data_IF_094936846228
#
_entry.id   IF_094936846228
#
_cell.length_a   1.000
_cell.length_b   1.000
_cell.length_c   1.000
_cell.angle_alpha   90.00
_cell.angle_beta   90.00
_cell.angle_gamma   90.00
#
_symmetry.space_group_name_H-M   'P 1'
#
loop_
_entity.id
_entity.type
_entity.pdbx_description
1 polymer ?
#
# COMPACT_ATOMS: atom_id res chain seq x y z
N UNK A 1 34.34 5.61 20.20
CA UNK A 1 34.58 4.94 19.52
C UNK A 1 34.70 4.56 18.68
N UNK A 2 35.86 4.32 18.23
CA UNK A 2 35.86 4.44 16.45
C UNK A 2 35.36 3.31 15.53
N UNK A 3 34.51 3.67 14.85
CA UNK A 3 33.36 2.53 13.99
C UNK A 3 35.02 1.78 13.00
N UNK A 4 34.47 0.16 12.99
CA UNK A 4 35.27 -0.43 12.46
C UNK A 4 35.58 -0.07 10.78
N UNK A 5 36.95 -0.35 10.50
CA UNK A 5 37.34 0.44 9.16
C UNK A 5 36.15 0.73 7.57
N UNK A 6 35.65 -1.15 7.63
CA UNK A 6 35.00 -1.78 7.13
C UNK A 6 33.08 -0.83 6.74
N UNK A 7 33.06 -0.01 8.01
CA UNK A 7 31.46 0.74 8.27
C UNK A 7 31.93 1.92 8.05
N UNK A 8 33.33 2.58 7.96
CA UNK A 8 33.92 3.94 7.31
C UNK A 8 33.62 3.49 5.85
N UNK A 9 34.10 2.47 5.00
CA UNK A 9 34.49 2.61 3.62
C UNK A 9 32.88 2.28 3.33
N UNK A 10 32.08 1.48 3.75
CA UNK A 10 30.96 1.73 3.25
C UNK A 10 29.96 2.90 3.23
N UNK A 11 30.27 3.44 4.37
CA UNK A 11 29.62 5.01 4.45
C UNK A 11 30.45 6.47 3.45
N UNK A 12 31.63 5.79 3.23
CA UNK A 12 32.45 6.65 2.34
C UNK A 12 32.20 6.25 1.12
N UNK A 13 31.47 4.96 0.61
CA UNK A 13 30.85 5.07 -0.78
C UNK A 13 29.24 4.96 -0.87
N UNK A 14 29.25 5.52 0.19
CA UNK A 14 27.45 6.05 0.22
C UNK A 14 27.48 7.25 -0.50
N UNK A 15 28.27 8.41 0.27
CA UNK A 15 28.57 10.06 -0.12
C UNK A 15 29.17 11.02 -1.21
N UNK A 16 29.44 9.57 -2.47
CA UNK A 16 29.57 10.12 -3.75
C UNK A 16 28.72 9.66 -4.39
N UNK A 17 27.26 9.94 -4.09
CA UNK A 17 26.20 9.77 -5.49
C UNK A 17 25.96 11.33 -5.88
N UNK A 18 26.81 12.39 -6.43
CA UNK A 18 26.47 13.46 -6.87
C UNK A 18 25.43 13.31 -8.29
N UNK A 19 25.34 12.38 -8.88
CA UNK A 19 24.51 12.51 -10.24
C UNK A 19 23.17 11.23 -9.56
N UNK A 20 22.75 11.97 -10.18
CA UNK A 20 20.82 11.16 -9.67
C UNK A 20 20.95 9.71 -10.35
N UNK A 21 20.68 8.57 -9.39
CA UNK A 21 20.63 7.29 -9.94
C UNK A 21 19.54 7.42 -11.01
N UNK A 22 19.79 6.73 -11.98
CA UNK A 22 19.05 6.39 -13.09
C UNK A 22 17.98 5.44 -13.00
N UNK A 23 16.71 5.64 -13.14
CA UNK A 23 15.45 4.92 -12.46
C UNK A 23 15.52 3.92 -13.18
N UNK A 24 15.33 2.30 -12.30
CA UNK A 24 15.54 1.17 -13.08
C UNK A 24 13.74 1.11 -13.68
N UNK A 25 13.55 0.17 -14.37
CA UNK A 25 12.52 0.03 -15.16
C UNK A 25 12.60 -1.51 -15.10
N UNK A 26 10.94 -2.01 -14.48
CA UNK A 26 10.96 -3.77 -15.07
C UNK A 26 9.84 -3.89 -15.93
N UNK A 27 9.47 -5.13 -16.64
CA UNK A 27 8.78 -5.77 -17.07
C UNK A 27 7.12 -5.89 -16.33
N UNK A 28 6.15 -5.19 -16.75
CA UNK A 28 5.47 -5.17 -15.44
C UNK A 28 4.34 -6.55 -16.37
N UNK A 29 4.89 -7.91 -15.80
CA UNK A 29 4.12 -9.02 -16.19
C UNK A 29 3.42 -8.84 -17.66
N UNK A 30 2.45 -9.69 -17.88
CA UNK A 30 2.24 -10.12 -18.89
C UNK A 30 1.91 -8.82 -20.29
N UNK A 31 1.57 -7.30 -19.40
CA UNK A 31 1.35 -6.50 -19.68
C UNK A 31 2.41 -5.77 -20.66
N UNK A 32 3.55 -6.33 -20.66
CA UNK A 32 5.18 -6.10 -20.89
C UNK A 32 5.37 -4.45 -21.00
N UNK A 33 4.98 -3.40 -19.90
CA UNK A 33 4.86 -2.07 -19.82
C UNK A 33 6.36 -2.39 -19.39
N UNK A 34 7.30 -1.18 -19.71
CA UNK A 34 8.47 -1.13 -19.15
C UNK A 34 8.38 -0.20 -17.90
N UNK A 35 7.89 -0.98 -16.75
CA UNK A 35 7.02 0.38 -15.38
C UNK A 35 8.63 0.76 -14.57
N UNK A 36 8.29 1.61 -14.41
CA UNK A 36 9.63 2.13 -13.38
C UNK A 36 9.31 1.42 -11.57
N UNK A 37 10.50 1.42 -11.30
CA UNK A 37 10.67 0.52 -9.80
C UNK A 37 10.07 1.70 -8.88
N UNK A 38 9.82 3.02 -8.71
CA UNK A 38 8.62 3.79 -8.59
C UNK A 38 8.04 4.65 -9.16
N UNK A 39 6.74 4.66 -8.58
CA UNK A 39 5.14 5.06 -9.16
C UNK A 39 4.90 6.34 -8.35
N UNK A 40 4.06 7.59 -9.52
CA UNK A 40 3.37 8.97 -8.59
C UNK A 40 2.12 8.23 -8.17
N UNK A 41 2.04 8.22 -6.82
CA UNK A 41 0.72 7.85 -6.30
C UNK A 41 -0.24 9.55 -6.28
N UNK A 42 -1.30 8.85 -6.37
CA UNK A 42 -2.25 10.87 -6.58
C UNK A 42 -2.71 10.84 -5.74
N UNK A 43 -2.64 10.47 -4.47
CA UNK A 43 -3.50 10.59 -3.20
C UNK A 43 -3.51 11.73 -2.71
N UNK A 44 -2.10 12.26 -2.10
CA UNK A 44 -1.69 12.77 -1.63
C UNK A 44 -1.36 14.05 -1.85
N UNK A 45 -1.15 14.58 -3.25
CA UNK A 45 -1.23 16.40 -3.56
C UNK A 45 -2.79 16.25 -4.36
N UNK A 46 -3.37 15.63 -4.08
CA UNK A 46 -4.75 15.85 -3.78
C UNK A 46 -5.40 17.20 -3.17
N UNK A 47 -6.10 18.17 -3.88
CA UNK A 47 -6.45 19.07 -2.78
C UNK A 47 -7.93 18.86 -1.97
N UNK A 48 -8.86 18.07 -2.36
CA UNK A 48 -10.23 17.52 -1.65
C UNK A 48 -10.52 16.17 -1.26
N UNK A 49 -11.01 15.28 -1.01
CA UNK A 49 -11.41 13.78 -1.11
C UNK A 49 -12.83 14.18 -1.71
N UNK A 50 -13.62 14.83 -2.90
CA UNK A 50 -14.65 15.49 -3.14
C UNK A 50 -14.37 16.02 -4.68
N UNK A 51 -15.08 15.80 -5.62
CA UNK A 51 -15.24 16.56 -6.65
C UNK A 51 -15.55 18.09 -6.35
N UNK A 52 -15.19 19.28 -7.54
CA UNK A 52 -15.30 20.41 -7.19
C UNK A 52 -15.25 21.17 -8.63
N UNK A 53 -16.01 22.33 -8.47
CA UNK A 53 -16.08 22.97 -9.55
C UNK A 53 -14.42 23.09 -10.00
N UNK A 54 -14.14 23.39 -11.13
CA UNK A 54 -12.76 23.97 -11.37
C UNK A 54 -12.16 24.77 -10.63
N UNK A 55 -12.87 26.26 -10.71
CA UNK A 55 -12.41 27.55 -9.82
C UNK A 55 -12.37 27.05 -8.51
N UNK A 56 -12.71 26.16 -7.98
CA UNK A 56 -12.57 25.71 -6.61
C UNK A 56 -11.74 25.11 -6.21
N UNK A 57 -10.60 24.69 -7.33
CA UNK A 57 -9.23 24.44 -6.97
C UNK A 57 -8.15 25.33 -6.73
N UNK A 58 -7.57 25.87 -5.75
CA UNK A 58 -7.03 27.19 -4.97
C UNK A 58 -5.55 26.48 -6.42
N UNK A 59 -4.90 27.81 -6.93
CA UNK A 59 -3.91 27.91 -8.06
C UNK A 59 -2.43 27.22 -7.14
N UNK A 60 -2.29 27.43 -5.81
CA UNK A 60 -1.38 27.02 -5.60
C UNK A 60 -1.32 25.72 -5.21
N UNK A 61 -2.70 25.08 -4.52
CA UNK A 61 -2.45 23.17 -4.76
C UNK A 61 -2.43 22.56 -6.06
N UNK A 62 -2.61 23.47 -7.72
CA UNK A 62 -2.88 22.93 -8.60
C UNK A 62 -1.18 23.05 -9.19
N UNK A 63 0.01 24.13 -8.60
CA UNK A 63 0.92 24.33 -9.18
C UNK A 63 1.68 22.83 -8.10
N UNK A 64 1.47 23.01 -6.91
CA UNK A 64 2.26 22.44 -5.85
C UNK A 64 2.47 20.58 -6.86
N UNK A 65 1.26 20.03 -7.23
CA UNK A 65 0.49 18.71 -8.21
C UNK A 65 1.45 18.99 -9.24
N UNK A 66 1.32 19.95 -10.21
CA UNK A 66 2.27 20.32 -11.69
C UNK A 66 3.95 20.42 -11.50
N UNK A 67 4.21 20.96 -10.28
CA UNK A 67 5.64 20.69 -10.06
C UNK A 67 6.07 19.20 -9.29
N UNK A 68 5.14 18.39 -8.71
CA UNK A 68 5.38 17.09 -8.33
C UNK A 68 5.33 16.17 -9.50
N UNK A 69 4.29 16.34 -10.52
CA UNK A 69 4.73 15.76 -11.64
C UNK A 69 5.55 15.93 -12.47
N UNK A 70 6.48 16.78 -12.97
CA UNK A 70 7.41 17.30 -13.23
C UNK A 70 8.28 16.59 -12.75
N UNK A 71 8.59 16.57 -11.47
CA UNK A 71 9.76 15.99 -10.54
C UNK A 71 9.91 14.53 -11.04
N UNK A 72 8.38 14.14 -11.07
CA UNK A 72 8.73 12.87 -10.74
C UNK A 72 8.88 12.27 -12.61
N UNK A 73 8.48 13.17 -13.49
CA UNK A 73 9.41 12.98 -14.60
C UNK A 73 10.29 13.02 -14.37
N UNK A 74 10.66 14.07 -14.23
CA UNK A 74 12.74 14.57 -14.80
C UNK A 74 13.40 13.56 -13.84
N UNK A 75 13.12 12.47 -13.30
CA UNK A 75 13.72 11.70 -12.36
C UNK A 75 13.34 9.85 -12.83
N UNK A 76 12.37 9.86 -13.94
CA UNK A 76 12.02 8.71 -14.54
C UNK A 76 11.21 8.07 -14.43
N UNK A 77 10.58 8.98 -13.64
CA UNK A 77 8.62 7.87 -12.68
C UNK A 77 8.37 8.44 -13.93
N UNK A 78 7.63 7.63 -14.42
CA UNK A 78 6.46 7.78 -15.56
C UNK A 78 4.94 7.07 -15.75
N UNK A 79 4.89 6.57 -14.62
CA UNK A 79 3.87 5.73 -14.31
C UNK A 79 3.35 6.90 -13.08
N UNK A 80 2.12 7.66 -13.98
CA UNK A 80 1.10 8.30 -12.60
C UNK A 80 -0.58 7.19 -12.45
N UNK A 81 -0.45 7.17 -11.21
CA UNK A 81 -1.59 6.25 -10.72
C UNK A 81 -2.59 7.10 -9.82
N UNK A 82 -3.98 7.17 -9.99
CA UNK A 82 -4.85 8.26 -9.24
C UNK A 82 -5.83 6.37 -9.44
N UNK A 83 -7.40 7.11 -9.05
CA UNK A 83 -8.57 6.66 -8.45
C UNK A 83 -9.58 7.67 -8.65
N UNK A 84 -10.93 7.34 -9.38
CA UNK A 84 -12.00 7.96 -9.15
C UNK A 84 -12.26 8.57 -7.82
N UNK A 85 -12.19 7.97 -6.92
CA UNK A 85 -12.17 8.46 -4.97
C UNK A 85 -11.21 9.12 -4.89
N UNK A 86 -10.19 9.09 -5.00
CA UNK A 86 -9.16 10.29 -4.86
C UNK A 86 -9.78 12.05 -4.77
N UNK A 87 -10.76 11.91 -4.99
CA UNK A 87 -11.22 13.48 -5.43
C UNK A 87 -11.00 14.16 -6.02
N UNK A 88 -10.39 15.14 -5.43
CA UNK A 88 -9.99 16.02 -6.87
C UNK A 88 -8.88 15.83 -8.04
N UNK A 89 -8.28 14.65 -7.39
CA UNK A 89 -7.15 14.03 -8.48
C UNK A 89 -7.13 14.14 -9.52
N UNK A 90 -7.80 13.66 -9.95
CA UNK A 90 -8.04 13.50 -11.53
C UNK A 90 -8.17 14.59 -12.54
N UNK A 91 -8.77 15.41 -11.59
CA UNK A 91 -9.29 17.09 -11.95
C UNK A 91 -8.27 17.43 -12.52
N UNK A 92 -7.20 17.78 -11.29
CA UNK A 92 -6.21 18.56 -11.13
C UNK A 92 -5.23 17.97 -12.11
N UNK A 93 -4.88 16.39 -12.15
CA UNK A 93 -3.86 15.62 -13.00
C UNK A 93 -4.53 16.33 -14.85
N UNK A 94 -5.70 15.97 -14.87
CA UNK A 94 -5.83 16.49 -16.10
C UNK A 94 -5.70 17.93 -16.62
N UNK A 95 -5.17 18.81 -15.84
CA UNK A 95 -5.15 19.91 -16.24
C UNK A 95 -3.33 19.86 -17.04
N UNK A 96 -2.46 19.09 -16.48
CA UNK A 96 -1.34 18.66 -16.61
C UNK A 96 -0.85 17.74 -17.34
N UNK A 97 -1.42 16.59 -17.47
CA UNK A 97 -1.13 15.29 -18.05
C UNK A 97 -0.81 15.63 -19.89
N UNK A 98 -2.09 16.38 -20.45
CA UNK A 98 -2.05 17.41 -21.86
C UNK A 98 -0.55 18.17 -22.00
N UNK A 99 0.10 18.35 -20.87
CA UNK A 99 1.23 19.49 -21.55
C UNK A 99 2.79 18.15 -21.12
N UNK A 100 2.29 17.03 -20.95
CA UNK A 100 3.82 15.68 -21.47
C UNK A 100 3.01 15.13 -22.31
N UNK A 101 4.13 14.43 -22.54
CA UNK A 101 4.16 13.46 -23.56
C UNK A 101 3.66 12.36 -23.68
N UNK A 102 2.35 12.11 -23.83
CA UNK A 102 1.63 10.76 -23.53
C UNK A 102 1.73 9.71 -23.84
N UNK A 103 2.69 9.37 -24.96
CA UNK A 103 3.38 8.60 -24.87
C UNK A 103 4.44 7.99 -24.64
N UNK A 104 5.09 8.30 -23.45
CA UNK A 104 6.22 8.14 -22.52
C UNK A 104 5.18 7.99 -20.78
N UNK A 105 4.14 7.99 -20.94
CA UNK A 105 3.35 8.17 -19.70
C UNK A 105 2.49 6.69 -19.79
N UNK A 106 2.67 6.15 -18.77
CA UNK A 106 1.74 4.73 -18.27
C UNK A 106 0.87 5.62 -16.79
N UNK A 107 -0.34 6.01 -17.25
CA UNK A 107 -1.27 6.38 -16.53
C UNK A 107 -2.20 5.27 -16.03
N UNK A 108 -2.65 5.28 -14.70
CA UNK A 108 -3.59 4.57 -14.11
C UNK A 108 -4.26 4.85 -13.13
N UNK A 109 -5.87 4.38 -13.59
CA UNK A 109 -7.04 4.96 -12.66
C UNK A 109 -7.31 3.64 -12.17
N UNK A 110 -8.62 3.88 -11.28
CA UNK A 110 -9.10 2.94 -10.40
C UNK A 110 -10.60 3.00 -10.20
N UNK A 111 -11.67 2.06 -10.81
CA UNK A 111 -13.09 2.41 -10.45
C UNK A 111 -13.34 1.34 -9.58
N UNK A 112 -14.72 1.54 -8.20
CA UNK A 112 -15.13 0.51 -7.45
C UNK A 112 -15.70 -0.03 -7.93
N UNK A 113 -15.97 -1.20 -8.09
CA UNK A 113 -17.21 -2.31 -8.43
C UNK A 113 -18.43 -2.08 -7.68
N UNK A 114 -19.44 -1.98 -8.26
CA UNK A 114 -20.49 -1.83 -7.63
C UNK A 114 -21.43 -2.78 -8.39
N UNK A 115 -22.92 -3.06 -7.39
CA UNK A 115 -23.80 -3.57 -7.69
C UNK A 115 -24.34 -3.32 -8.99
N UNK A 116 -24.74 -2.00 -9.58
CA UNK A 116 -24.99 -1.94 -10.95
C UNK A 116 -24.04 -1.38 -11.57
N UNK A 117 -23.68 -2.69 -12.36
CA UNK A 117 -22.47 -1.87 -13.68
C UNK A 117 -22.48 -1.17 -14.38
N UNK A 118 -23.62 -0.18 -14.46
CA UNK A 118 -23.89 0.96 -14.89
C UNK A 118 -23.28 2.10 -13.99
N UNK A 119 -23.25 2.14 -13.13
CA UNK A 119 -22.82 2.98 -12.12
C UNK A 119 -21.05 3.16 -12.55
N UNK A 120 -20.60 1.86 -12.44
CA UNK A 120 -19.15 1.56 -12.89
C UNK A 120 -18.63 2.18 -14.18
N UNK A 121 -20.04 1.93 -15.13
CA UNK A 121 -19.48 2.70 -16.24
C UNK A 121 -19.38 4.17 -16.75
N UNK A 122 -20.06 4.87 -16.00
CA UNK A 122 -20.45 6.15 -15.85
C UNK A 122 -19.34 6.69 -14.78
N UNK A 123 -18.82 5.42 -13.69
CA UNK A 123 -17.75 6.68 -13.22
C UNK A 123 -16.37 6.40 -13.92
N UNK A 124 -16.10 5.34 -14.40
CA UNK A 124 -14.71 5.98 -15.77
C UNK A 124 -15.16 6.41 -16.84
N UNK A 125 -16.43 6.86 -17.81
CA UNK A 125 -16.15 8.29 -18.39
C UNK A 125 -15.83 8.96 -17.73
N UNK A 126 -16.68 8.98 -16.00
CA UNK A 126 -16.46 10.75 -15.68
C UNK A 126 -14.88 10.49 -15.03
N UNK A 127 -14.24 9.50 -15.23
CA UNK A 127 -12.44 9.60 -15.10
C UNK A 127 -11.63 9.73 -16.28
N UNK A 128 -12.02 9.48 -17.17
CA UNK A 128 -11.42 9.72 -18.56
C UNK A 128 -11.87 11.46 -19.08
N UNK A 129 -13.00 12.27 -18.66
CA UNK A 129 -13.36 13.45 -18.99
C UNK A 129 -12.54 14.36 -17.80
N UNK A 130 -12.23 13.72 -16.29
CA UNK A 130 -11.80 14.53 -15.56
C UNK A 130 -10.49 14.68 -16.19
N UNK A 131 -9.43 13.63 -16.35
CA UNK A 131 -8.39 13.03 -17.10
C UNK A 131 -7.79 14.31 -18.48
N UNK A 132 -8.86 14.60 -19.07
CA UNK A 132 -8.93 14.53 -20.23
C UNK A 132 -7.99 13.73 -20.98
N UNK A 133 -8.10 12.80 -21.18
CA UNK A 133 -7.56 11.34 -21.87
C UNK A 133 -8.41 10.81 -22.65
N UNK A 134 -8.01 10.27 -23.86
CA UNK A 134 -8.97 9.03 -24.57
C UNK A 134 -9.02 8.33 -24.13
N UNK A 135 -7.39 7.28 -23.33
CA UNK A 135 -7.47 6.48 -23.01
C UNK A 135 -7.16 6.18 -21.84
N UNK A 136 -6.80 5.62 -20.64
CA UNK A 136 -5.70 4.89 -19.81
C UNK A 136 -4.84 3.72 -20.40
N UNK A 137 -3.71 3.61 -19.65
CA UNK A 137 -3.15 2.17 -19.97
C UNK A 137 -3.55 0.94 -18.86
N UNK A 138 -3.99 1.68 -17.79
CA UNK A 138 -3.54 0.79 -16.66
C UNK A 138 -5.33 1.22 -15.86
N UNK A 139 -6.73 0.23 -15.71
CA UNK A 139 -7.41 0.31 -15.91
C UNK A 139 -7.69 -0.55 -13.93
N UNK A 140 -7.68 0.10 -12.95
CA UNK A 140 -8.02 -1.22 -11.76
C UNK A 140 -9.51 -1.09 -11.47
N UNK A 141 -10.28 -2.41 -11.20
CA UNK A 141 -11.12 -2.36 -10.36
C UNK A 141 -10.73 -2.35 -8.94
N UNK A 142 -11.54 -1.12 -7.93
CA UNK A 142 -10.90 -0.24 -6.60
C UNK A 142 -11.21 -1.15 -5.57
N UNK A 143 -10.82 -2.12 -4.86
CA UNK A 143 -10.78 -2.57 -3.95
C UNK A 143 -11.55 -3.79 -3.92
N UNK A 144 -11.33 -4.85 -4.54
CA UNK A 144 -12.08 -6.01 -4.77
C UNK A 144 -11.37 -6.61 -3.17
N UNK A 145 -12.27 -6.06 -1.84
CA UNK A 145 -11.68 -6.39 -0.64
C UNK A 145 -12.41 -7.57 -0.07
N UNK A 146 -13.52 -7.81 -0.66
CA UNK A 146 -14.41 -8.96 -0.04
C UNK A 146 -14.99 -9.91 -0.92
N UNK A 147 -15.72 -11.06 -0.47
CA UNK A 147 -16.21 -11.78 -1.30
C UNK A 147 -17.94 -11.18 -2.63
N UNK A 148 -18.35 -9.89 -1.81
CA UNK A 148 -19.29 -9.39 -2.49
C UNK A 148 -18.99 -8.56 -3.78
N UNK A 149 -17.60 -7.70 -3.11
CA UNK A 149 -17.33 -6.81 -3.85
C UNK A 149 -15.76 -7.77 -4.90
N UNK A 150 -16.25 -9.04 -4.99
CA UNK A 150 -15.23 -10.07 -6.21
C UNK A 150 -16.82 -10.46 -6.82
N UNK A 151 -17.31 -10.80 -5.84
CA UNK A 151 -18.74 -11.13 -6.89
C UNK A 151 -19.36 -10.06 -8.03
N UNK A 152 -19.60 -8.65 -7.20
CA UNK A 152 -19.75 -7.86 -8.49
C UNK A 152 -18.89 -7.04 -9.76
N UNK A 153 -18.19 -7.88 -9.43
CA UNK A 153 -16.81 -7.73 -10.22
C UNK A 153 -16.69 -8.69 -11.47
N UNK A 154 -17.00 -10.14 -11.15
CA UNK A 154 -17.15 -11.31 -11.87
C UNK A 154 -17.71 -11.63 -12.56
N UNK A 155 -19.40 -11.61 -12.00
CA UNK A 155 -20.69 -12.04 -12.22
C UNK A 155 -20.94 -11.74 -13.12
N UNK A 156 -21.26 -12.61 -14.32
CA UNK A 156 -22.22 -12.10 -15.41
C UNK A 156 -22.56 -10.47 -15.74
N UNK A 157 -22.55 -10.17 -16.64
CA UNK A 157 -22.74 -8.45 -16.69
C UNK A 157 -21.95 -7.63 -16.14
N UNK A 158 -21.04 -8.14 -14.96
CA UNK A 158 -20.47 -7.21 -14.28
C UNK A 158 -19.55 -6.56 -14.53
N UNK A 159 -18.60 -5.76 -13.56
CA UNK A 159 -17.83 -4.26 -13.58
C UNK A 159 -16.56 -5.10 -14.71
N UNK A 160 -16.06 -6.14 -14.51
CA UNK A 160 -15.00 -6.82 -15.46
C UNK A 160 -15.67 -6.84 -17.04
N UNK A 161 -16.77 -7.27 -17.26
CA UNK A 161 -17.60 -6.87 -18.56
C UNK A 161 -17.81 -5.90 -19.31
N UNK A 162 -17.69 -4.88 -18.11
CA UNK A 162 -18.11 -3.52 -18.59
C UNK A 162 -16.33 -2.67 -18.85
N UNK A 163 -15.61 -3.29 -18.40
CA UNK A 163 -14.04 -2.76 -18.30
C UNK A 163 -13.43 -3.15 -19.74
N UNK A 164 -13.67 -4.77 -20.10
CA UNK A 164 -13.30 -5.57 -21.33
C UNK A 164 -14.03 -4.75 -22.91
N UNK A 165 -14.91 -3.98 -22.53
CA UNK A 165 -16.02 -3.24 -23.55
C UNK A 165 -15.28 -2.29 -23.59
N UNK A 166 -14.48 -1.36 -22.70
CA UNK A 166 -13.79 -0.46 -22.82
C UNK A 166 -12.62 -0.98 -23.49
N UNK A 167 -12.03 -1.70 -22.90
CA UNK A 167 -10.55 -2.41 -23.85
C UNK A 167 -10.76 -2.69 -24.96
N UNK A 168 -12.07 -3.23 -25.65
CA UNK A 168 -12.30 -3.36 -27.00
C UNK A 168 -12.26 -1.99 -27.52
N UNK A 169 -12.66 -1.00 -26.89
CA UNK A 169 -13.40 0.38 -27.45
C UNK A 169 -11.79 0.99 -27.57
N UNK A 170 -10.57 0.60 -27.71
CA UNK A 170 -9.35 0.93 -27.14
C UNK A 170 -9.08 2.28 -26.05
N UNK A 171 -10.22 2.32 -24.80
CA UNK A 171 -10.19 3.28 -23.69
C UNK A 171 -9.34 3.06 -22.54
N UNK A 172 -9.15 1.69 -22.38
CA UNK A 172 -8.03 0.67 -21.79
C UNK A 172 -7.11 -0.33 -22.34
N UNK A 173 -6.06 -0.23 -22.05
CA UNK A 173 -4.74 -1.21 -22.37
C UNK A 173 -4.96 -2.64 -22.02
N UNK A 174 -4.84 -2.65 -20.30
CA UNK A 174 -4.75 -3.32 -19.01
C UNK A 174 -5.52 -3.17 -18.31
N UNK A 175 -6.26 -4.11 -18.06
CA UNK A 175 -7.08 -4.41 -16.62
C UNK A 175 -6.47 -5.20 -15.40
N UNK A 176 -6.69 -4.33 -14.10
CA UNK A 176 -6.06 -5.04 -13.27
C UNK A 176 -7.16 -5.18 -11.86
N UNK A 177 -7.04 -5.27 -10.67
CA UNK A 177 -7.40 -4.80 -9.55
C UNK A 177 -6.74 -4.26 -8.42
N UNK A 178 -6.80 -3.73 -7.68
CA UNK A 178 -6.92 -3.54 -6.26
C UNK A 178 -7.24 -3.85 -5.12
N UNK A 179 -6.69 -4.25 -3.97
CA UNK A 179 -7.01 -4.78 -2.64
C UNK A 179 -6.52 -4.28 -1.43
N UNK A 180 -7.64 -4.30 -0.26
CA UNK A 180 -7.19 -4.31 0.99
C UNK A 180 -7.24 -5.62 1.53
N UNK A 181 -8.10 -6.41 1.24
CA UNK A 181 -8.71 -7.44 1.81
C UNK A 181 -8.07 -8.52 2.54
N UNK A 182 -8.19 -9.90 2.76
CA UNK A 182 -7.66 -10.56 3.37
C UNK A 182 -7.10 -11.43 2.01
N UNK A 183 -5.92 -12.61 2.68
CA UNK A 183 -4.96 -12.96 1.43
C UNK A 183 -5.73 -14.38 0.66
N UNK A 184 -6.94 -14.66 0.89
CA UNK A 184 -7.75 -15.37 0.51
C UNK A 184 -8.59 -15.17 -0.16
N UNK A 185 -9.12 -13.81 -0.23
CA UNK A 185 -9.68 -13.30 -1.39
C UNK A 185 -8.76 -12.54 -2.77
N UNK A 186 -7.48 -12.71 -2.30
CA UNK A 186 -6.43 -11.91 -2.88
C UNK A 186 -6.13 -12.90 -3.93
N UNK A 187 -6.02 -14.76 -3.67
CA UNK A 187 -5.93 -15.23 -3.97
C UNK A 187 -6.98 -16.18 -4.74
N UNK A 188 -8.00 -15.84 -4.71
CA UNK A 188 -9.29 -16.39 -5.21
C UNK A 188 -9.51 -15.72 -7.00
N UNK A 189 -9.03 -14.12 -6.37
CA UNK A 189 -8.89 -13.11 -7.04
C UNK A 189 -8.24 -13.51 -8.51
N UNK A 190 -6.77 -13.98 -7.85
CA UNK A 190 -5.27 -13.90 -8.90
C UNK A 190 -6.00 -15.36 -9.57
N UNK A 191 -6.49 -16.51 -9.05
CA UNK A 191 -7.10 -17.66 -9.62
C UNK A 191 -8.03 -17.92 -10.52
N UNK A 192 -8.47 -16.28 -11.02
CA UNK A 192 -9.62 -15.61 -12.05
C UNK A 192 -8.56 -15.87 -13.23
N UNK A 193 -7.71 -15.72 -13.53
CA UNK A 193 -6.44 -15.27 -14.35
C UNK A 193 -7.16 -14.20 -15.48
N UNK A 194 -8.14 -13.35 -15.03
CA UNK A 194 -8.73 -12.63 -15.81
C UNK A 194 -8.65 -11.00 -15.40
N UNK A 195 -7.34 -11.13 -15.01
CA UNK A 195 -6.65 -9.27 -14.38
C UNK A 195 -4.44 -9.25 -15.22
N UNK A 196 -4.64 -8.77 -15.58
CA UNK A 196 -3.18 -8.49 -15.82
C UNK A 196 -2.20 -8.11 -14.81
N UNK A 197 -2.70 -7.10 -13.99
CA UNK A 197 -1.96 -7.32 -12.64
C UNK A 197 -2.87 -6.69 -11.61
N UNK A 198 -2.23 -6.46 -10.22
CA UNK A 198 -2.92 -6.85 -9.03
C UNK A 198 -2.13 -5.38 -7.94
N UNK A 199 -2.88 -4.34 -7.46
CA UNK A 199 -1.97 -3.30 -6.47
C UNK A 199 -3.08 -3.53 -5.02
N UNK A 200 -1.28 -4.13 -4.75
CA UNK A 200 -1.81 -5.08 -2.77
C UNK A 200 -0.79 -4.45 -2.08
N UNK A 201 -1.07 -4.79 -0.38
CA UNK A 201 -0.11 -4.39 0.79
C UNK A 201 1.33 -5.71 0.91
N UNK A 202 2.38 -5.08 0.74
CA UNK A 202 3.36 -6.17 0.84
C UNK A 202 4.39 -5.16 1.46
N UNK A 203 4.91 -5.60 2.71
CA UNK A 203 6.22 -4.41 3.58
C UNK A 203 6.92 -5.38 4.26
N UNK A 204 8.44 -4.83 4.58
CA UNK A 204 9.40 -5.58 5.58
C UNK A 204 8.10 -6.14 6.92
N UNK A 205 7.14 -4.96 7.36
CA UNK A 205 6.54 -5.12 8.60
C UNK A 205 5.21 -5.83 8.13
N UNK A 206 4.87 -6.28 7.00
CA UNK A 206 3.54 -6.81 6.92
C UNK A 206 3.81 -7.53 5.10
N UNK A 207 3.81 -9.13 6.06
CA UNK A 207 4.52 -9.71 4.73
C UNK A 207 3.04 -10.76 4.33
N UNK A 208 2.15 -10.38 5.27
CA UNK A 208 1.12 -11.71 4.93
C UNK A 208 0.47 -12.02 3.75
N UNK A 209 0.61 -11.27 2.47
CA UNK A 209 0.42 -11.39 1.21
C UNK A 209 1.59 -12.10 0.54
N UNK A 210 2.65 -12.47 1.16
CA UNK A 210 3.63 -13.13 -0.02
C UNK A 210 3.08 -14.44 -0.86
N UNK A 211 1.94 -15.41 -0.35
CA UNK A 211 1.62 -16.36 -1.33
C UNK A 211 0.51 -15.70 -2.58
N UNK A 212 0.47 -14.52 -2.46
CA UNK A 212 -0.29 -13.91 -3.42
C UNK A 212 0.69 -12.98 -4.90
N UNK A 213 1.99 -12.82 -3.62
CA UNK A 213 2.82 -12.23 -4.94
C UNK A 213 3.21 -13.30 -5.70
N UNK A 214 3.64 -14.68 -5.10
CA UNK A 214 3.94 -15.77 -5.64
C UNK A 214 2.76 -16.28 -6.37
N UNK A 215 1.50 -16.28 -6.58
CA UNK A 215 0.59 -16.59 -7.41
C UNK A 215 0.31 -15.50 -8.38
N UNK A 216 0.79 -14.20 -8.31
CA UNK A 216 0.52 -13.38 -9.53
C UNK A 216 1.89 -13.66 -10.15
N UNK A 217 2.95 -13.70 -9.74
CA UNK A 217 4.40 -14.14 -10.99
C UNK A 217 4.14 -15.11 -11.19
N UNK A 218 3.59 -16.96 -11.10
CA UNK A 218 3.11 -17.41 -11.61
C UNK A 218 1.92 -17.68 -12.50
N UNK A 219 1.33 -16.64 -12.30
CA UNK A 219 0.17 -15.66 -13.59
C UNK A 219 1.14 -15.00 -14.76
N UNK A 220 2.10 -14.62 -14.69
CA UNK A 220 2.69 -13.35 -15.35
C UNK A 220 1.80 -12.14 -15.03
N UNK A 221 1.41 -11.86 -13.85
CA UNK A 221 0.98 -10.67 -13.34
C UNK A 221 1.58 -9.58 -13.02
N UNK A 222 1.73 -8.26 -13.32
CA UNK A 222 2.07 -7.18 -12.66
C UNK A 222 1.90 -7.20 -11.07
N UNK A 223 2.99 -6.62 -10.35
CA UNK A 223 2.26 -6.29 -8.96
C UNK A 223 2.97 -5.21 -8.66
N UNK A 224 1.81 -4.68 -7.67
CA UNK A 224 1.98 -2.84 -7.79
C UNK A 224 2.12 -2.77 -6.08
N UNK A 225 3.34 -2.92 -5.23
CA UNK A 225 3.08 -2.20 -3.92
C UNK A 225 2.18 -0.98 -3.53
N UNK A 226 1.65 -0.99 -3.03
CA UNK A 226 0.67 0.46 -2.62
C UNK A 226 1.12 0.78 -1.19
N UNK A 227 1.16 2.52 -0.97
CA UNK A 227 1.43 2.64 -0.06
C UNK A 227 2.67 2.22 0.98
N UNK A 228 3.73 1.86 0.59
CA UNK A 228 4.76 1.30 0.77
C UNK A 228 5.26 2.37 2.03
N UNK A 229 5.22 3.77 1.99
CA UNK A 229 5.70 4.54 3.39
C UNK A 229 4.82 5.19 4.36
N UNK A 230 3.84 4.71 4.32
CA UNK A 230 2.32 5.34 5.28
C UNK A 230 2.18 3.86 5.77
N UNK A 231 1.57 2.94 5.28
CA UNK A 231 1.10 1.87 5.65
C UNK A 231 2.03 0.71 6.13
N UNK A 232 3.47 1.01 5.25
CA UNK A 232 4.56 0.19 5.78
C UNK A 232 5.46 0.85 7.29
N UNK A 233 4.79 1.58 7.49
CA UNK A 233 5.10 1.75 8.95
C UNK A 233 4.99 3.43 9.38
N UNK A 234 4.35 4.31 8.66
CA UNK A 234 4.39 5.68 9.12
C UNK A 234 6.06 6.02 8.74
N UNK A 235 7.04 5.51 7.46
CA UNK A 235 7.98 5.79 7.47
C UNK A 235 8.80 6.84 8.02
N UNK A 236 8.16 7.99 7.38
CA UNK A 236 8.13 9.36 7.18
C UNK A 236 8.98 9.40 8.79
N UNK A 237 7.81 9.49 9.82
CA UNK A 237 8.28 9.02 11.30
C UNK A 237 8.32 8.38 12.10
N UNK A 238 9.67 7.69 11.55
CA UNK A 238 9.97 6.55 11.80
C UNK A 238 10.18 6.61 13.70
N UNK A 239 10.25 5.93 14.73
CA UNK A 239 10.64 5.81 15.83
C UNK A 239 12.13 5.65 15.83
N UNK A 240 12.84 6.31 16.87
CA UNK A 240 13.99 6.26 16.85
C UNK A 240 14.91 5.06 17.18
N UNK A 241 13.87 3.94 17.60
CA UNK A 241 14.51 2.60 17.79
C UNK A 241 14.67 2.04 16.75
N UNK A 242 13.17 2.43 15.62
CA UNK A 242 13.67 1.85 14.45
C UNK A 242 14.37 2.41 13.06
N UNK A 243 14.75 3.52 13.29
CA UNK A 243 16.03 4.33 12.72
C UNK A 243 17.59 3.85 12.98
N UNK A 244 17.81 3.17 14.31
CA UNK A 244 19.21 2.58 14.65
C UNK A 244 18.83 1.22 14.24
N UNK A 245 18.43 0.55 14.37
CA UNK A 245 17.70 -0.61 13.67
C UNK A 245 18.16 -1.19 12.06
N UNK A 246 17.62 -0.01 11.20
CA UNK A 246 17.61 0.14 10.06
C UNK A 246 19.11 0.53 9.09
N UNK A 247 19.93 1.87 10.37
CA UNK A 247 20.92 2.12 9.65
C UNK A 247 21.90 1.11 9.19
N UNK A 248 22.72 1.73 7.94
CA UNK A 248 22.89 3.09 7.94
C UNK A 248 21.75 3.79 6.81
N UNK A 249 21.14 2.77 6.85
CA UNK A 249 19.82 3.42 5.48
C UNK A 249 18.90 4.08 6.49
N UNK A 250 18.10 4.91 5.86
CA UNK A 250 16.54 5.16 6.75
C UNK A 250 15.12 4.19 6.55
N UNK A 251 14.44 3.98 7.56
CA UNK A 251 13.58 3.25 7.60
C UNK A 251 12.43 3.10 6.04
N UNK A 252 12.91 4.34 5.53
CA UNK A 252 11.83 4.50 4.74
C UNK A 252 12.75 3.50 2.76
N UNK A 253 14.04 4.16 3.14
CA UNK A 253 15.39 3.38 2.27
C UNK A 253 15.28 2.11 2.32
N UNK A 254 15.55 1.54 3.65
CA UNK A 254 15.48 0.20 4.17
C UNK A 254 14.28 -0.32 3.35
N UNK A 255 12.81 -0.22 3.59
CA UNK A 255 11.50 -0.85 3.06
C UNK A 255 11.52 -0.96 1.65
N UNK A 256 11.98 0.11 0.99
CA UNK A 256 11.90 0.55 -0.59
C UNK A 256 12.76 -0.54 -0.88
N UNK A 257 14.20 -0.78 -0.69
CA UNK A 257 14.76 -1.79 -1.14
C UNK A 257 14.43 -3.01 -0.67
N UNK A 258 13.81 -3.38 0.48
CA UNK A 258 13.66 -4.76 0.95
C UNK A 258 12.59 -4.94 -0.05
N UNK A 259 11.24 -3.96 -0.51
CA UNK A 259 10.18 -4.48 -1.08
C UNK A 259 10.88 -4.71 -2.45
N UNK A 260 11.83 -3.83 -3.12
CA UNK A 260 12.41 -4.06 -4.45
C UNK A 260 13.60 -5.19 -4.39
N UNK A 261 14.14 -5.79 -3.69
CA UNK A 261 14.54 -6.76 -3.90
C UNK A 261 14.42 -7.76 -4.43
N UNK A 262 12.56 -8.24 -4.08
CA UNK A 262 12.11 -9.28 -4.82
C UNK A 262 11.39 -8.89 -5.86
N UNK A 263 12.26 -10.13 -7.19
CA UNK A 263 12.00 -10.00 -8.03
C UNK A 263 10.25 -10.03 -8.41
N UNK A 264 9.29 -10.37 -7.59
CA UNK A 264 8.01 -10.64 -7.56
C UNK A 264 7.50 -8.74 -7.52
N UNK A 265 8.26 -8.02 -6.92
CA UNK A 265 7.65 -7.28 -6.66
C UNK A 265 8.47 -5.64 -8.19
N UNK A 266 7.39 -5.88 -9.25
CA UNK A 266 7.60 -4.49 -9.88
C UNK A 266 7.51 -3.14 -9.76
N UNK A 267 6.64 -2.20 -9.28
CA UNK A 267 6.67 -0.82 -8.53
C UNK A 267 6.03 -0.50 -7.07
N UNK A 268 6.78 0.31 -6.88
CA UNK A 268 5.80 0.75 -5.57
C UNK A 268 5.16 2.37 -5.43
N UNK A 269 4.28 2.00 -5.01
CA UNK A 269 2.89 3.80 -5.21
C UNK A 269 4.24 5.04 -3.92
N UNK A 270 4.77 5.80 -4.46
CA UNK A 270 4.80 6.73 -3.59
C UNK A 270 3.74 7.47 -3.33
N UNK A 271 3.81 8.11 -2.56
CA UNK A 271 2.81 8.82 -1.32
C UNK A 271 3.28 10.54 -1.44
N UNK A 272 3.80 10.80 -2.97
CA UNK A 272 4.31 12.54 -2.71
C UNK A 272 3.15 13.44 -2.58
N UNK A 273 3.96 14.52 -1.67
CA UNK A 273 2.61 15.69 -1.52
C UNK A 273 3.22 16.44 -1.98
N UNK A 274 4.43 16.85 -2.66
CA UNK A 274 5.57 17.82 -3.11
C UNK A 274 6.58 16.90 -3.56
N UNK A 275 7.24 17.89 -5.01
CA UNK A 275 8.51 17.42 -5.35
C UNK A 275 9.55 16.72 -4.78
N UNK A 276 10.22 17.54 -3.74
CA UNK A 276 11.33 16.70 -2.35
C UNK A 276 11.00 15.40 -1.87
N UNK A 277 9.59 14.79 -1.84
CA UNK A 277 9.42 13.55 -1.46
C UNK A 277 9.81 12.60 -2.08
N UNK A 278 10.57 12.86 -3.65
CA UNK A 278 11.12 11.48 -4.64
C UNK A 278 12.53 11.58 -4.07
N UNK A 279 13.36 12.61 -2.93
CA UNK A 279 14.73 12.72 -2.95
C UNK A 279 14.97 11.39 -1.99
N UNK A 280 14.23 10.92 -0.83
CA UNK A 280 14.56 9.54 -0.15
C UNK A 280 14.33 8.84 -0.63
N UNK A 281 13.75 8.25 -1.94
CA UNK A 281 12.89 6.97 -2.07
C UNK A 281 14.15 6.82 -3.56
N UNK A 282 14.52 7.90 -4.13
CA UNK A 282 15.75 7.47 -5.08
C UNK A 282 17.26 6.80 -4.48
N UNK A 283 17.44 7.08 -3.31
CA UNK A 283 18.57 6.28 -2.91
C UNK A 283 18.26 4.97 -2.82
N UNK A 284 16.76 4.66 -2.61
CA UNK A 284 16.99 2.59 -2.74
C UNK A 284 17.18 2.34 -4.09
N UNK A 285 16.93 2.98 -5.21
CA UNK A 285 17.15 2.88 -6.63
C UNK A 285 19.19 2.71 -6.86
N UNK A 286 19.52 3.92 -6.08
CA UNK A 286 20.53 3.42 -6.15
C UNK A 286 21.48 2.31 -5.60
N UNK A 287 21.20 1.57 -4.66
CA UNK A 287 21.43 0.72 -3.96
C UNK A 287 20.97 -0.77 -4.54
N UNK A 288 19.96 -0.76 -4.97
CA UNK A 288 19.45 -1.29 -5.30
C UNK A 288 20.13 -3.16 -5.93
N UNK A 289 20.98 -2.68 -6.54
CA UNK A 289 22.17 -4.04 -7.38
C UNK A 289 22.91 -4.31 -6.28
N UNK A 290 23.23 -3.62 -5.09
CA UNK A 290 23.69 -4.31 -3.83
C UNK A 290 22.55 -5.01 -2.97
N UNK A 291 21.87 -4.49 -2.85
CA UNK A 291 20.51 -5.23 -2.05
C UNK A 291 20.94 -6.11 -1.29
N UNK A 292 21.50 -7.11 -1.85
CA UNK A 292 21.85 -8.62 -1.30
C UNK A 292 23.07 -8.74 -0.66
N UNK A 293 23.91 -7.47 -0.13
CA UNK A 293 24.69 -7.15 0.76
C UNK A 293 24.45 -5.93 1.70
N UNK A 294 23.53 -5.27 1.53
CA UNK A 294 22.87 -4.56 2.62
C UNK A 294 22.16 -5.01 3.11
N UNK A 295 20.59 -6.10 3.02
CA UNK A 295 19.99 -6.13 3.59
C UNK A 295 20.02 -7.03 4.77
N UNK A 296 20.93 -8.01 4.35
CA UNK A 296 21.03 -9.00 5.86
C UNK A 296 21.55 -8.37 6.73
N UNK A 297 22.56 -7.33 7.08
CA UNK A 297 23.00 -7.04 8.37
C UNK A 297 21.80 -6.56 9.00
N UNK A 298 21.14 -5.73 8.27
CA UNK A 298 19.69 -5.05 8.69
C UNK A 298 19.02 -5.97 9.15
N UNK A 299 18.26 -7.12 8.15
CA UNK A 299 17.22 -7.85 8.66
C UNK A 299 17.40 -8.94 10.25
N UNK A 300 18.90 -8.90 10.03
CA UNK A 300 19.64 -10.01 11.54
C UNK A 300 19.18 -8.72 12.65
N UNK A 301 19.42 -7.57 12.44
CA UNK A 301 18.88 -6.19 13.70
C UNK A 301 17.52 -6.54 13.78
N UNK A 302 16.65 -6.77 12.83
CA UNK A 302 15.08 -6.52 13.18
C UNK A 302 15.12 -7.88 13.85
N UNK A 303 14.97 -8.91 13.33
CA UNK A 303 14.92 -10.11 13.91
C UNK A 303 15.38 -10.04 15.15
N UNK A 304 16.76 -9.91 15.70
CA UNK A 304 17.28 -10.12 16.99
C UNK A 304 16.02 -8.97 17.72
N UNK A 305 16.29 -7.87 17.20
CA UNK A 305 15.05 -6.95 18.29
C UNK A 305 13.85 -7.70 18.57
N UNK A 306 12.96 -8.16 17.45
CA UNK A 306 11.89 -8.64 17.60
C UNK A 306 12.26 -9.66 18.90
N UNK A 307 13.22 -10.57 18.76
CA UNK A 307 13.35 -11.98 19.42
C UNK A 307 13.58 -11.69 20.71
N UNK A 308 13.87 -10.62 20.86
CA UNK A 308 14.04 -10.20 22.69
C UNK A 308 13.39 -9.16 23.13
N UNK A 309 12.45 -8.73 22.31
CA UNK A 309 10.90 -8.27 22.80
C UNK A 309 9.69 -9.25 23.08
N UNK A 310 9.92 -10.23 22.17
CA UNK A 310 8.62 -10.78 22.29
C UNK A 310 8.65 -12.58 22.25
N UNK A 311 10.10 -13.16 22.48
CA UNK A 311 10.47 -14.01 22.72
C UNK A 311 10.48 -14.97 21.15
N UNK A 312 11.71 -15.94 21.41
CA UNK A 312 11.53 -16.78 19.65
C UNK A 312 10.50 -17.71 19.55
N UNK A 313 9.93 -18.16 20.43
CA UNK A 313 9.12 -18.74 19.74
C UNK A 313 7.39 -18.01 19.30
N UNK A 314 7.58 -17.22 20.38
CA UNK A 314 6.15 -16.13 20.10
C UNK A 314 6.58 -15.44 17.88
N UNK A 315 7.84 -15.08 18.16
CA UNK A 315 8.12 -14.87 16.56
C UNK A 315 7.75 -15.29 15.43
N UNK A 316 8.30 -16.69 15.63
CA UNK A 316 8.42 -17.63 14.76
C UNK A 316 6.81 -18.28 14.44
N UNK A 317 5.67 -18.14 15.38
CA UNK A 317 4.38 -18.97 15.69
C UNK A 317 3.44 -17.89 15.59
N UNK A 318 3.21 -16.97 16.44
CA UNK A 318 2.40 -15.89 17.06
C UNK A 318 0.89 -15.88 15.60
N UNK A 319 1.51 -16.28 14.43
CA UNK A 319 0.41 -16.31 13.68
C UNK A 319 -0.39 -17.27 12.70
N UNK A 320 0.22 -18.51 13.97
CA UNK A 320 -0.38 -19.80 13.11
C UNK A 320 -2.21 -20.17 14.02
N UNK A 321 -2.85 -20.41 13.24
CA UNK A 321 -4.11 -20.52 13.94
C UNK A 321 -5.01 -20.10 13.99
N UNK A 322 -4.63 -18.42 13.75
CA UNK A 322 -5.57 -16.96 14.19
C UNK A 322 -6.75 -17.45 13.23
N UNK A 323 -8.16 -17.25 13.83
CA UNK A 323 -9.16 -16.73 13.05
C UNK A 323 -8.93 -15.54 12.19
N UNK A 324 -10.29 -15.45 11.20
CA UNK A 324 -10.69 -14.00 10.72
C UNK A 324 -12.00 -13.76 11.62
N UNK A 325 -11.88 -12.01 11.17
CA UNK A 325 -12.63 -11.48 12.22
C UNK A 325 -14.24 -11.71 12.46
N UNK A 326 -14.67 -12.56 10.93
CA UNK A 326 -16.30 -12.82 10.93
C UNK A 326 -16.13 -14.13 11.78
N UNK A 327 -15.02 -15.22 11.90
CA UNK A 327 -14.78 -16.14 12.94
C UNK A 327 -14.67 -15.69 14.45
N UNK A 328 -14.70 -15.24 14.56
CA UNK A 328 -14.24 -14.20 16.23
C UNK A 328 -15.30 -13.97 16.76
N UNK A 329 -15.93 -14.30 18.14
CA UNK A 329 -16.86 -13.62 18.44
C UNK A 329 -16.52 -11.87 18.96
N UNK A 330 -17.52 -11.19 18.45
CA UNK A 330 -17.42 -10.06 18.91
C UNK A 330 -16.95 -8.87 17.41
N UNK A 331 -16.49 -10.24 16.49
CA UNK A 331 -15.74 -9.68 15.53
C UNK A 331 -14.36 -9.25 15.39
N UNK A 332 -13.63 -9.32 16.04
CA UNK A 332 -12.29 -8.95 17.18
C UNK A 332 -11.31 -9.73 16.06
N UNK A 333 -10.76 -8.51 15.20
CA UNK A 333 -9.89 -8.78 14.40
C UNK A 333 -8.27 -9.23 14.96
N UNK A 334 -8.29 -10.54 15.43
CA UNK A 334 -6.81 -11.11 16.61
C UNK A 334 -5.70 -10.60 15.84
N UNK A 335 -5.48 -11.28 14.18
CA UNK A 335 -4.48 -11.16 13.75
C UNK A 335 -3.74 -10.05 13.75
N UNK A 336 -4.70 -8.73 13.11
CA UNK A 336 -4.02 -7.22 13.13
C UNK A 336 -3.79 -6.68 14.60
N UNK A 337 -4.47 -6.97 15.56
CA UNK A 337 -4.56 -6.47 16.70
C UNK A 337 -3.22 -7.31 16.95
N UNK A 338 -3.01 -8.38 17.26
CA UNK A 338 -1.32 -9.03 18.03
C UNK A 338 -0.28 -8.52 16.87
N UNK A 339 -0.70 -8.33 15.85
CA UNK A 339 0.42 -7.72 14.63
C UNK A 339 0.82 -6.67 15.10
N UNK A 340 0.11 -5.61 14.94
CA UNK A 340 0.40 -3.90 15.84
C UNK A 340 0.82 -3.70 16.82
N UNK A 341 0.54 -4.72 18.23
CA UNK A 341 1.13 -4.66 19.29
C UNK A 341 2.54 -5.86 19.09
N UNK A 342 3.06 -6.30 18.48
CA UNK A 342 4.38 -7.01 18.17
C UNK A 342 5.12 -5.29 17.16
N UNK A 343 4.58 -5.22 16.70
CA UNK A 343 5.62 -3.84 16.46
C UNK A 343 5.84 -2.72 17.24
N UNK A 344 4.70 -2.61 18.27
CA UNK A 344 5.08 -1.71 19.31
C UNK A 344 6.03 -1.52 20.15
N UNK A 345 6.16 -3.41 20.16
CA UNK A 345 6.94 -3.69 21.27
C UNK A 345 8.34 -4.02 20.67
N UNK A 346 8.52 -4.58 19.65
CA UNK A 346 9.62 -4.98 18.96
C UNK A 346 10.63 -4.18 18.61
N UNK A 347 10.08 -2.30 17.71
CA UNK A 347 10.10 -1.69 17.10
C UNK A 347 9.79 -0.36 17.42
N UNK A 348 8.97 -0.67 18.74
CA UNK A 348 8.95 0.79 19.66
C UNK A 348 8.25 1.65 18.43
N UNK A 349 7.35 1.13 17.12
CA UNK A 349 6.07 1.34 16.32
C UNK A 349 5.01 1.84 17.10
N UNK A 350 4.37 2.70 18.40
CA UNK A 350 3.71 2.48 19.08
C UNK A 350 2.56 3.65 18.65
N UNK A 351 3.07 5.08 17.91
CA UNK A 351 2.02 5.76 17.37
C UNK A 351 1.26 5.32 16.03
N UNK A 352 2.32 4.13 15.19
CA UNK A 352 1.64 3.82 13.83
C UNK A 352 0.32 2.33 14.48
N UNK A 353 1.01 1.85 15.53
CA UNK A 353 -0.08 1.04 16.08
C UNK A 353 -1.23 1.42 16.86
N UNK A 354 -1.13 2.29 17.28
CA UNK A 354 -2.27 3.13 17.97
C UNK A 354 -3.32 3.92 16.79
N UNK A 355 -2.62 4.61 15.68
CA UNK A 355 -3.64 4.82 14.79
C UNK A 355 -4.24 3.68 14.11
N UNK A 356 -3.47 2.87 13.53
CA UNK A 356 -4.20 1.11 12.93
C UNK A 356 -5.15 0.69 14.08
N UNK A 357 -5.17 0.69 15.05
CA UNK A 357 -5.43 0.51 15.90
C UNK A 357 -6.81 0.93 16.23
N UNK A 358 -6.50 2.17 16.21
CA UNK A 358 -8.41 2.74 16.34
C UNK A 358 -8.91 3.25 14.85
N UNK A 359 -8.44 2.60 13.99
CA UNK A 359 -9.44 2.61 12.97
C UNK A 359 -10.31 1.31 12.83
N UNK A 360 -9.68 0.33 13.81
CA UNK A 360 -11.01 -0.74 13.76
C UNK A 360 -12.23 -0.91 14.37
N UNK A 361 -13.25 -1.24 13.69
CA UNK A 361 -14.68 -0.82 14.01
C UNK A 361 -15.24 0.52 13.16
N UNK A 362 -14.28 1.02 12.71
CA UNK A 362 -14.49 2.21 11.49
C UNK A 362 -13.79 2.16 10.21
N UNK A 363 -13.12 1.19 10.17
CA UNK A 363 -12.56 0.57 8.85
C UNK A 363 -13.42 0.46 7.42
N UNK A 364 -14.91 -0.31 7.99
CA UNK A 364 -15.26 -0.92 6.85
C UNK A 364 -14.33 -2.05 5.96
N UNK A 365 -15.37 -2.52 4.58
CA UNK A 365 -14.27 -3.58 4.03
C UNK A 365 -12.72 -3.30 4.04
N UNK A 366 -12.23 -2.27 4.05
CA UNK A 366 -10.60 -1.28 3.99
C UNK A 366 -9.90 -1.49 5.17
N UNK A 367 -10.62 -1.81 6.25
CA UNK A 367 -10.06 -2.23 7.34
C UNK A 367 -10.62 -2.93 8.41
N UNK A 368 -11.35 -4.21 8.41
CA UNK A 368 -12.42 -4.71 8.78
C UNK A 368 -11.71 -5.47 10.41
N UNK A 369 -13.35 -5.92 10.88
CA UNK A 369 -13.23 -6.18 12.04
C UNK A 369 -13.05 -5.34 13.39
N UNK A 370 -13.02 -5.61 14.64
CA UNK A 370 -13.17 -4.59 15.93
C UNK A 370 -12.40 -5.20 16.88
N UNK A 371 -11.83 -4.08 17.61
CA UNK A 371 -10.85 -3.78 18.77
C UNK A 371 -11.43 -5.10 19.59
N UNK A 372 -9.90 -5.10 20.56
CA UNK A 372 -9.57 -5.64 21.39
C UNK A 372 -10.57 -5.32 22.94
N UNK A 373 -11.73 -4.23 22.50
CA UNK A 373 -12.38 -3.93 24.36
C UNK A 373 -12.92 -4.86 24.77
N UNK A 374 -13.38 -5.90 24.25
CA UNK A 374 -14.37 -7.24 25.01
C UNK A 374 -13.60 -8.26 25.54
N UNK A 375 -12.23 -8.31 24.69
CA UNK A 375 -11.77 -9.59 24.72
C UNK A 375 -11.88 -10.73 26.04
N UNK A 376 -11.59 -9.76 27.21
CA UNK A 376 -11.92 -10.53 28.29
C UNK A 376 -13.11 -11.39 28.60
N UNK A 377 -14.28 -10.37 28.22
CA UNK A 377 -15.66 -10.96 28.67
C UNK A 377 -16.19 -11.89 27.54
N UNK A 378 -15.58 -12.13 26.47
CA UNK A 378 -15.94 -13.54 25.55
C UNK A 378 -15.54 -14.59 25.32
N UNK A 379 -16.00 -15.85 24.97
CA UNK A 379 -14.99 -16.76 25.28
C UNK A 379 -14.54 -17.05 23.83
N UNK A 380 -13.07 -16.89 23.71
CA UNK A 380 -12.47 -17.25 22.57
C UNK A 380 -11.76 -18.30 22.31
N UNK A 381 -12.34 -19.23 23.66
CA UNK A 381 -11.41 -20.79 23.73
C UNK A 381 -11.68 -21.85 21.73
N UNK A 382 -12.99 -21.84 21.33
CA UNK A 382 -13.30 -22.18 19.87
C UNK A 382 -12.52 -21.84 19.08
N UNK A 383 -12.44 -20.35 18.80
CA UNK A 383 -11.72 -20.09 17.55
C UNK A 383 -10.62 -19.85 18.00
N UNK A 384 -9.86 -19.69 19.04
CA UNK A 384 -8.47 -20.08 19.07
C UNK A 384 -7.81 -21.44 18.71
N UNK A 385 -8.37 -22.54 19.22
CA UNK A 385 -8.63 -23.88 19.60
C UNK A 385 -7.20 -24.40 18.28
N UNK A 386 -6.70 -23.97 17.23
CA UNK A 386 -5.67 -24.11 16.25
C UNK A 386 -4.56 -23.08 16.30
N UNK A 387 -4.33 -22.48 17.20
CA UNK A 387 -2.99 -21.39 17.56
C UNK A 387 -2.60 -22.46 18.49
N UNK A 388 -1.59 -22.58 18.55
CA UNK A 388 -0.30 -23.03 19.40
C UNK A 388 -0.22 -22.14 20.84
N UNK A 389 -0.77 -20.74 20.63
CA UNK A 389 -0.90 -19.81 21.93
C UNK A 389 -2.23 -19.19 22.29
N UNK A 390 -2.72 -20.25 22.14
CA UNK A 390 -4.71 -20.28 22.38
C UNK A 390 -5.11 -19.52 24.09
N UNK A 391 -3.65 -20.44 24.63
CA UNK A 391 -4.09 -20.10 26.47
C UNK A 391 -3.24 -18.31 26.62
N UNK A 392 -2.51 -17.90 25.61
CA UNK A 392 -2.26 -16.51 26.19
C UNK A 392 -2.79 -15.64 25.42
N UNK A 393 -3.32 -15.51 24.00
CA UNK A 393 -4.55 -14.39 23.44
C UNK A 393 -5.06 -13.65 23.75
N UNK A 394 -5.61 -14.54 25.12
CA UNK A 394 -6.73 -12.89 25.47
C UNK A 394 -6.18 -12.48 26.33
N UNK A 395 -5.22 -12.32 26.85
CA UNK A 395 -4.20 -11.69 28.14
C UNK A 395 -3.34 -10.35 27.06
N UNK A 396 -3.14 -11.19 25.81
CA UNK A 396 -2.52 -10.16 25.12
C UNK A 396 -3.22 -9.06 24.01
N UNK A 397 -4.57 -9.69 23.96
CA UNK A 397 -5.00 -9.11 23.38
C UNK A 397 -6.24 -7.80 24.84
N UNK A 398 -5.99 -7.87 25.54
CA UNK A 398 -6.28 -6.99 26.90
C UNK A 398 -5.59 -6.27 26.94
N UNK A 399 -3.45 -6.60 26.86
CA UNK A 399 -2.95 -5.56 27.18
C UNK A 399 -2.53 -4.44 25.99
N UNK A 400 -2.69 -5.49 24.26
CA UNK A 400 -2.47 -4.76 23.38
C UNK A 400 -4.00 -3.42 23.00
N UNK A 401 -5.32 -3.62 23.72
CA UNK A 401 -6.32 -2.91 23.86
C UNK A 401 -5.61 -1.39 25.05
N UNK A 402 -5.21 -2.24 26.51
CA UNK A 402 -4.54 -0.96 27.23
C UNK A 402 -3.72 -0.30 26.48
N UNK A 403 -2.86 -0.49 26.01
CA UNK A 403 -1.77 0.01 24.64
C UNK A 403 -2.19 0.95 23.55
N UNK A 404 -2.69 0.27 23.07
CA UNK A 404 -2.96 0.77 21.62
C UNK A 404 -4.37 1.36 21.75
N UNK A 405 -5.54 1.54 22.57
CA UNK A 405 -6.61 2.38 22.81
C UNK A 405 -6.66 3.41 22.50
N UNK A 406 -7.22 4.25 22.32
CA UNK A 406 -7.62 5.27 22.25
C UNK A 406 -8.80 5.94 21.51
N UNK A 407 -8.95 7.07 21.17
CA UNK A 407 -9.95 7.94 20.46
C UNK A 407 -10.15 7.21 18.90
N UNK A 408 -11.67 7.05 18.73
CA UNK A 408 -11.67 6.18 17.18
C UNK A 408 -10.99 6.93 15.97
N UNK A 409 -10.87 6.20 15.27
CA UNK A 409 -9.96 7.25 13.92
C UNK A 409 -10.72 6.57 12.69
N UNK A 410 -10.89 7.87 11.92
CA UNK A 410 -11.82 7.10 10.53
C UNK A 410 -10.43 7.52 9.41
N UNK A 411 -11.22 6.68 8.03
CA UNK A 411 -10.13 6.61 7.17
C UNK A 411 -9.98 7.94 6.50
N UNK A 412 -8.61 8.67 6.39
CA UNK A 412 -8.42 9.45 5.64
C UNK A 412 -9.35 10.33 4.34
N UNK A 413 -10.17 9.52 3.83
CA UNK A 413 -11.50 10.04 2.72
C UNK A 413 -12.40 10.30 3.49
N UNK A 414 -12.81 9.84 4.68
CA UNK A 414 -13.90 10.19 5.67
C UNK A 414 -13.74 11.41 6.78
N UNK A 415 -12.33 12.07 6.80
CA UNK A 415 -12.33 12.72 7.70
C UNK A 415 -12.19 14.33 7.44
N UNK A 416 -12.92 14.21 6.25
CA UNK A 416 -13.03 15.54 5.23
C UNK A 416 -14.64 15.88 4.83
N UNK A 417 -15.01 14.70 5.32
CA UNK A 417 -16.81 15.07 5.25
C UNK A 417 -17.11 15.55 6.58
N UNK A 418 -17.02 15.73 7.54
CA UNK A 418 -17.25 16.03 8.35
C UNK A 418 -17.10 17.28 9.51
N UNK A 419 -16.06 17.45 8.31
CA UNK A 419 -15.53 19.19 8.74
C UNK A 419 -16.58 20.26 8.06
N UNK A 420 -17.50 20.04 7.04
CA UNK A 420 -18.09 20.54 5.92
C UNK A 420 -19.67 21.26 6.95
N UNK A 421 -20.02 20.59 8.06
CA UNK A 421 -20.95 20.76 8.87
C UNK A 421 -20.95 21.68 10.54
N UNK A 422 -19.86 22.58 9.91
CA UNK A 422 -20.05 23.59 11.54
C UNK A 422 -19.34 24.72 10.71
#
# INVERSE_FOLDING_TARGET
MRLPERQQFLMLSLVNIFEQPMMQYRRFGRTELLMPVFSCGGMRYQYKWQDLSPGEIPPESQHNLEATLRQAFAVGINHIETARGYGTSEMQLGQILSKLPREQLIVQTKISPNADPQAFQQNFEKSLAYLKLDYVDLLGLHGINNAELLDYSLRLGGCLEVAEKFQAQGKVRFIGFSTHGPTDIIMKTIATNQFDYVNLHWYYINQVNWPALEAAAEKDMGVFIISPSNKGGMLYQAPKKLVDLCAPLSPMVFNDLFCLSHSQVHTLSLGAARPEDFNEHLQAVALLDRSDEILPPILARLEAAAIAGLGEDWVRTWHIGLPTPEATPGGINIPVILWLRNLAIAYDMLEYAKMRYNLLGNGSHWFPGNQAAQATELDLRQCLALSPHAGKIPALLADAHQRLGGPARQRLSQQHSSRSTE
#
